data_IF_280539696031
#
_entry.id   IF_280539696031
#
_cell.length_a   1.000
_cell.length_b   1.000
_cell.length_c   1.000
_cell.angle_alpha   90.00
_cell.angle_beta   90.00
_cell.angle_gamma   90.00
#
_symmetry.space_group_name_H-M   'P 1'
#
loop_
_entity.id
_entity.type
_entity.pdbx_description
1 polymer ?
#
# COMPACT_ATOMS: atom_id res chain seq x y z
N UNK A 1 -4.24 17.10 35.66
CA UNK A 1 -3.11 17.35 34.94
C UNK A 1 -3.27 16.91 33.63
N UNK A 2 -4.04 17.30 32.66
CA UNK A 2 -4.28 16.97 30.96
C UNK A 2 -2.64 16.61 30.38
N UNK A 3 -2.69 15.96 29.98
CA UNK A 3 -1.58 15.12 28.84
C UNK A 3 -1.92 16.08 27.66
N UNK A 4 -0.83 16.91 27.41
CA UNK A 4 -1.32 18.09 25.86
C UNK A 4 -0.98 17.02 25.23
N UNK A 5 -1.64 16.01 24.17
CA UNK A 5 -0.74 15.33 23.18
C UNK A 5 -0.37 16.74 22.37
N UNK A 6 0.96 16.42 21.90
CA UNK A 6 1.69 16.74 20.81
C UNK A 6 1.37 16.79 19.13
N UNK A 7 1.29 17.88 18.61
CA UNK A 7 0.75 17.55 17.28
C UNK A 7 1.46 16.95 16.35
N UNK A 8 0.57 16.19 15.53
CA UNK A 8 0.68 15.25 13.85
C UNK A 8 1.97 15.56 13.02
N UNK A 9 2.39 16.40 13.34
CA UNK A 9 3.15 17.00 12.54
C UNK A 9 4.59 16.97 13.39
N UNK A 10 4.57 16.69 14.64
CA UNK A 10 6.16 16.41 15.84
C UNK A 10 6.21 15.03 15.95
N UNK A 11 4.77 13.89 15.47
CA UNK A 11 4.91 12.39 15.54
C UNK A 11 5.62 12.23 14.01
N UNK A 12 4.87 13.10 13.24
CA UNK A 12 5.05 12.35 11.93
C UNK A 12 7.23 12.53 11.71
N UNK A 13 7.77 13.19 12.37
CA UNK A 13 9.18 13.87 12.34
C UNK A 13 9.94 12.52 13.53
N UNK A 14 9.38 12.69 14.08
CA UNK A 14 10.00 11.18 15.35
C UNK A 14 10.34 9.80 14.52
N UNK A 15 8.79 9.48 14.21
CA UNK A 15 9.05 8.54 13.16
C UNK A 15 9.51 8.29 11.67
N UNK A 16 10.05 9.03 11.36
CA UNK A 16 11.05 9.28 10.03
C UNK A 16 12.57 9.12 10.83
N UNK A 17 12.83 9.91 12.07
CA UNK A 17 14.05 9.79 12.48
C UNK A 17 14.24 8.13 13.16
N UNK A 18 13.47 7.58 13.88
CA UNK A 18 13.15 6.30 13.93
C UNK A 18 13.61 5.48 13.17
N UNK A 19 13.31 5.60 11.92
CA UNK A 19 12.94 4.40 11.08
C UNK A 19 14.91 4.40 10.21
N UNK A 20 15.54 5.34 10.42
CA UNK A 20 16.83 5.77 9.85
C UNK A 20 17.41 4.83 11.24
N UNK A 21 17.43 4.72 12.25
CA UNK A 21 18.24 4.28 13.50
C UNK A 21 17.96 3.06 13.31
N UNK A 22 18.66 1.76 12.57
CA UNK A 22 18.80 0.46 13.32
C UNK A 22 19.34 0.57 14.42
N UNK A 23 18.85 -0.66 15.29
CA UNK A 23 19.58 -0.91 17.02
C UNK A 23 20.80 -1.05 15.72
N UNK A 24 22.23 -1.08 16.30
CA UNK A 24 22.98 -1.60 16.36
C UNK A 24 22.85 -3.36 16.97
N UNK A 25 23.26 -4.05 15.51
CA UNK A 25 23.11 -5.30 15.69
C UNK A 25 24.03 -5.61 16.54
N UNK A 26 23.82 -6.80 17.42
CA UNK A 26 24.41 -7.56 18.26
C UNK A 26 25.24 -8.22 17.81
N UNK A 27 26.28 -8.00 17.04
CA UNK A 27 27.18 -8.17 15.47
C UNK A 27 26.88 -9.75 14.86
N UNK A 28 26.10 -10.96 15.20
CA UNK A 28 26.04 -12.07 14.34
C UNK A 28 24.37 -12.37 13.85
N UNK A 29 23.40 -11.77 14.27
CA UNK A 29 22.43 -12.13 13.60
C UNK A 29 21.71 -11.24 13.18
N UNK A 30 21.21 -11.55 11.19
CA UNK A 30 20.39 -10.37 10.95
C UNK A 30 18.82 -10.58 11.31
N UNK A 31 18.16 -9.29 11.56
CA UNK A 31 16.41 -9.57 11.49
C UNK A 31 15.86 -10.22 10.17
N UNK A 32 15.23 -11.09 10.34
CA UNK A 32 14.38 -11.83 9.21
C UNK A 32 13.69 -10.91 8.41
N UNK A 33 12.92 -10.05 9.18
CA UNK A 33 11.70 -9.82 8.40
C UNK A 33 12.37 -8.16 8.09
N UNK A 34 13.33 -7.73 8.39
CA UNK A 34 13.99 -6.35 8.09
C UNK A 34 14.72 -6.95 6.87
N UNK A 35 14.92 -8.12 7.22
CA UNK A 35 16.27 -8.48 5.47
C UNK A 35 14.99 -8.67 4.58
N UNK A 36 13.72 -9.33 4.58
CA UNK A 36 13.05 -9.59 3.21
C UNK A 36 12.95 -8.31 2.84
N UNK A 37 12.65 -7.07 3.65
CA UNK A 37 12.27 -5.54 3.51
C UNK A 37 13.61 -5.24 2.78
N UNK A 38 14.76 -5.57 2.91
CA UNK A 38 15.73 -5.22 2.42
C UNK A 38 15.65 -6.13 0.50
N UNK A 39 15.23 -7.11 0.62
CA UNK A 39 15.11 -7.67 -0.51
C UNK A 39 14.27 -7.38 -1.34
N UNK A 40 13.17 -6.48 -0.63
CA UNK A 40 11.85 -6.59 -1.86
C UNK A 40 12.59 -4.94 -2.24
N UNK A 41 13.42 -4.08 -1.48
CA UNK A 41 14.01 -3.14 -2.19
C UNK A 41 14.73 -3.47 -3.18
N UNK A 42 15.68 -4.67 -3.14
CA UNK A 42 16.41 -4.48 -3.99
C UNK A 42 15.36 -4.94 -5.38
N UNK A 43 14.13 -5.54 -5.70
CA UNK A 43 13.34 -5.95 -6.34
C UNK A 43 12.81 -3.90 -7.10
N UNK A 44 12.31 -3.35 -5.68
CA UNK A 44 12.14 -1.90 -6.61
C UNK A 44 13.61 -1.15 -6.98
N UNK A 45 14.52 -1.54 -7.36
CA UNK A 45 15.90 -1.48 -7.86
C UNK A 45 15.57 -1.37 -9.32
N UNK A 46 14.93 -2.75 -9.41
CA UNK A 46 14.92 -2.96 -10.85
C UNK A 46 13.96 -2.57 -11.57
N UNK A 47 12.86 -1.93 -11.23
CA UNK A 47 11.73 -0.93 -11.55
C UNK A 47 12.74 0.64 -11.77
N UNK A 48 13.70 0.66 -11.05
CA UNK A 48 14.44 1.94 -11.97
C UNK A 48 15.66 1.73 -12.30
N UNK A 49 16.16 0.51 -12.99
CA UNK A 49 17.22 0.11 -13.46
C UNK A 49 16.76 0.27 -15.13
N UNK A 50 17.04 1.45 -15.89
CA UNK A 50 17.11 1.56 -17.50
C UNK A 50 17.32 0.71 -18.23
N UNK A 51 18.73 -0.12 -17.88
CA UNK A 51 18.26 -1.21 -18.60
C UNK A 51 17.39 -2.49 -19.20
N UNK A 52 16.21 -2.40 -18.11
CA UNK A 52 14.95 -3.00 -18.27
C UNK A 52 14.26 -2.43 -18.96
N UNK A 53 13.11 -3.07 -19.95
CA UNK A 53 12.53 -2.29 -20.62
C UNK A 53 11.73 -1.81 -20.17
N UNK A 54 10.66 -0.62 -20.26
CA UNK A 54 9.90 0.26 -19.86
C UNK A 54 8.34 -0.15 -19.20
N UNK A 55 7.94 -1.56 -19.58
CA UNK A 55 6.77 -2.38 -19.26
C UNK A 55 7.79 -3.54 -18.14
N UNK A 56 8.54 -4.14 -18.63
CA UNK A 56 8.90 -5.27 -16.91
C UNK A 56 9.32 -3.72 -16.22
N UNK A 57 9.97 -2.82 -16.20
CA UNK A 57 9.64 -1.43 -14.57
C UNK A 57 8.82 -1.45 -14.14
N UNK A 58 7.77 -1.11 -15.02
CA UNK A 58 6.32 -1.55 -14.38
C UNK A 58 6.13 -2.45 -14.11
N UNK A 59 6.47 -3.57 -14.12
CA UNK A 59 6.31 -5.37 -13.81
C UNK A 59 6.63 -5.40 -12.54
N UNK A 60 7.98 -4.73 -12.28
CA UNK A 60 8.92 -5.11 -10.84
C UNK A 60 8.25 -4.39 -10.08
N UNK A 61 7.41 -3.33 -10.26
CA UNK A 61 6.99 -2.25 -9.02
C UNK A 61 5.82 -3.30 -8.88
N UNK A 62 4.80 -3.67 -9.58
CA UNK A 62 4.19 -4.45 -8.83
C UNK A 62 4.23 -5.18 -8.45
N UNK A 63 5.22 -6.53 -8.90
CA UNK A 63 5.87 -7.45 -7.63
C UNK A 63 6.39 -6.76 -6.80
N UNK A 64 7.03 -5.80 -6.33
CA UNK A 64 7.09 -5.19 -4.74
C UNK A 64 5.75 -5.14 -4.33
N UNK A 65 4.40 -4.37 -4.70
CA UNK A 65 3.22 -4.20 -4.26
C UNK A 65 3.10 -5.60 -3.90
N UNK A 66 2.74 -6.83 -4.83
CA UNK A 66 2.22 -7.83 -4.27
C UNK A 66 3.07 -8.62 -3.42
N UNK A 67 4.03 -8.44 -3.27
CA UNK A 67 5.54 -8.90 -1.95
C UNK A 67 5.35 -7.94 -0.78
N UNK A 68 4.84 -7.00 -1.32
CA UNK A 68 4.05 -6.30 0.10
C UNK A 68 2.75 -6.84 1.29
N UNK A 69 2.01 -7.14 0.15
CA UNK A 69 0.65 -7.90 0.17
C UNK A 69 0.69 -8.95 1.34
N UNK A 70 1.38 -9.88 0.25
CA UNK A 70 1.77 -11.47 0.96
C UNK A 70 2.61 -11.12 2.50
N UNK A 71 3.62 -10.72 2.49
CA UNK A 71 4.45 -10.33 4.01
C UNK A 71 3.15 -9.60 4.80
N UNK A 72 2.45 -9.21 4.67
CA UNK A 72 1.28 -7.98 5.60
C UNK A 72 0.36 -9.19 6.05
N UNK A 73 0.13 -10.08 4.79
CA UNK A 73 -0.92 -11.42 5.40
C UNK A 73 -0.63 -12.21 5.85
N UNK A 74 1.11 -12.58 5.66
CA UNK A 74 1.68 -14.03 5.83
C UNK A 74 2.46 -14.29 7.56
N UNK A 75 2.89 -12.41 7.49
CA UNK A 75 4.38 -12.48 8.77
C UNK A 75 4.20 -11.58 9.51
N UNK A 76 3.44 -10.47 9.12
CA UNK A 76 2.70 -9.72 10.10
C UNK A 76 2.02 -9.57 11.18
N UNK A 77 0.67 -10.94 11.03
CA UNK A 77 -0.18 -11.25 11.95
C UNK A 77 0.16 -11.92 13.07
N UNK A 78 1.22 -12.83 12.97
CA UNK A 78 2.22 -13.47 14.08
C UNK A 78 2.38 -12.27 15.03
N UNK A 79 3.34 -11.21 14.94
CA UNK A 79 3.50 -9.79 15.56
C UNK A 79 2.38 -9.75 16.43
N UNK A 80 0.66 -8.95 15.52
CA UNK A 80 -0.14 -8.32 15.90
C UNK A 80 -0.79 -9.40 17.11
N UNK A 81 -0.14 -10.49 17.02
CA UNK A 81 -1.30 -11.46 17.95
C UNK A 81 -0.38 -11.44 19.47
N UNK A 82 1.09 -10.81 19.57
CA UNK A 82 1.76 -11.06 20.79
C UNK A 82 2.72 -11.84 20.55
N UNK A 83 2.76 -12.54 19.52
CA UNK A 83 3.91 -13.88 19.42
C UNK A 83 5.18 -13.54 19.40
N UNK A 84 6.03 -13.66 20.33
CA UNK A 84 7.78 -13.71 20.51
C UNK A 84 8.04 -14.73 19.95
N UNK A 85 8.07 -14.22 18.63
CA UNK A 85 8.57 -15.21 17.57
C UNK A 85 10.15 -15.35 17.63
N UNK A 86 10.96 -16.47 18.48
CA UNK A 86 11.82 -16.86 18.82
C UNK A 86 12.25 -17.56 18.02
N UNK A 87 13.10 -17.46 17.35
CA UNK A 87 13.74 -18.98 15.92
C UNK A 87 14.70 -19.58 16.46
N UNK A 88 15.46 -18.80 17.12
CA UNK A 88 16.30 -19.46 17.85
C UNK A 88 16.89 -19.59 19.10
N UNK A 89 17.66 -20.02 20.02
CA UNK A 89 17.92 -19.67 21.30
C UNK A 89 18.75 -18.78 21.86
N UNK A 90 19.14 -17.95 20.45
CA UNK A 90 20.22 -16.96 20.36
C UNK A 90 19.81 -15.61 19.84
N UNK A 91 18.65 -15.56 19.67
CA UNK A 91 18.55 -14.00 19.04
C UNK A 91 17.77 -13.35 20.25
N UNK A 92 18.75 -12.16 20.17
CA UNK A 92 17.95 -11.34 21.30
C UNK A 92 16.49 -10.81 20.94
N UNK A 93 15.75 -11.44 21.89
CA UNK A 93 14.43 -11.31 22.32
C UNK A 93 13.73 -9.88 21.95
N UNK A 94 13.33 -9.21 20.46
CA UNK A 94 12.72 -8.40 20.44
C UNK A 94 11.62 -8.06 20.50
N UNK A 95 10.92 -7.48 21.59
CA UNK A 95 9.12 -7.29 21.27
C UNK A 95 8.31 -7.56 20.16
N UNK A 96 6.94 -7.74 20.12
CA UNK A 96 6.74 -7.80 19.18
C UNK A 96 6.43 -6.53 18.54
N UNK A 97 6.19 -5.54 19.44
CA UNK A 97 5.44 -3.86 19.23
C UNK A 97 6.46 -3.56 19.18
N UNK A 98 8.05 -3.54 19.65
CA UNK A 98 9.24 -2.88 18.50
C UNK A 98 9.72 -3.41 17.11
N UNK A 99 9.37 -4.66 16.95
CA UNK A 99 8.97 -5.29 15.52
C UNK A 99 8.21 -4.72 14.49
N UNK A 100 7.50 -4.67 14.71
CA UNK A 100 6.26 -3.86 14.12
C UNK A 100 6.11 -2.30 13.77
N UNK A 101 7.02 -1.88 14.88
CA UNK A 101 7.51 -0.46 14.56
C UNK A 101 8.70 -0.66 13.45
N UNK A 102 9.39 -1.20 14.03
CA UNK A 102 10.74 -1.14 12.73
C UNK A 102 10.03 -1.75 11.14
N UNK A 103 9.12 -2.86 11.19
CA UNK A 103 8.51 -3.04 9.79
C UNK A 103 7.69 -1.70 9.33
N UNK A 104 6.98 -1.09 10.06
CA UNK A 104 5.87 -0.30 9.54
C UNK A 104 6.45 1.10 9.17
N UNK A 105 8.22 1.16 9.83
CA UNK A 105 8.82 2.48 9.32
C UNK A 105 9.41 2.19 8.23
N UNK A 106 9.80 0.61 8.17
CA UNK A 106 10.59 0.54 6.35
C UNK A 106 9.61 0.45 5.87
N UNK A 107 8.57 -0.03 6.00
CA UNK A 107 7.54 -0.48 5.07
C UNK A 107 7.15 1.07 4.09
N UNK A 108 6.76 1.83 4.87
CA UNK A 108 6.21 3.74 4.70
C UNK A 108 7.57 4.37 3.85
N UNK A 109 8.65 3.97 3.91
CA UNK A 109 9.77 4.45 3.21
C UNK A 109 9.92 3.92 1.90
N UNK A 110 9.33 2.37 1.90
CA UNK A 110 9.63 1.66 0.71
C UNK A 110 8.52 2.21 -0.32
N UNK A 111 7.22 1.97 0.04
CA UNK A 111 5.58 2.83 -0.49
C UNK A 111 6.28 3.94 -0.96
N UNK A 112 6.97 4.77 -0.05
CA UNK A 112 7.11 6.45 -0.98
C UNK A 112 8.19 6.29 -1.37
N UNK A 113 8.85 5.46 -1.57
CA UNK A 113 9.82 5.12 -2.81
C UNK A 113 8.99 4.85 -3.99
N UNK A 114 8.59 3.87 -4.41
CA UNK A 114 7.71 3.51 -5.02
C UNK A 114 6.78 3.96 -5.87
N UNK A 115 6.11 5.06 -4.84
CA UNK A 115 5.11 6.16 -5.51
C UNK A 115 6.21 7.03 -6.03
N UNK A 116 7.12 7.15 -5.86
CA UNK A 116 8.23 8.60 -6.67
C UNK A 116 8.17 7.64 -7.77
N UNK A 117 8.78 6.53 -7.78
CA UNK A 117 9.16 5.67 -9.12
C UNK A 117 8.21 5.87 -10.25
N UNK A 118 6.87 5.54 -9.78
CA UNK A 118 5.76 5.19 -10.60
C UNK A 118 5.38 7.12 -11.05
N UNK A 119 5.47 8.05 -9.96
CA UNK A 119 4.82 9.11 -10.51
C UNK A 119 5.81 9.99 -11.18
N UNK A 120 6.97 9.91 -10.87
CA UNK A 120 8.40 11.45 -11.37
C UNK A 120 9.18 10.24 -12.52
N UNK A 121 9.00 8.62 -12.52
CA UNK A 121 9.78 8.19 -13.84
C UNK A 121 8.71 7.49 -14.89
N UNK A 122 8.32 6.72 -14.27
CA UNK A 122 7.25 5.57 -15.19
C UNK A 122 6.14 6.40 -16.07
N UNK A 123 5.62 7.09 -15.11
CA UNK A 123 4.54 8.11 -15.43
C UNK A 123 4.64 8.58 -16.71
N UNK A 124 5.91 9.04 -16.43
CA UNK A 124 6.37 10.05 -17.57
C UNK A 124 6.95 9.91 -19.05
N UNK A 125 7.60 8.73 -18.49
CA UNK A 125 7.99 7.64 -19.67
C UNK A 125 7.08 6.86 -20.10
N UNK A 126 5.70 6.41 -19.92
CA UNK A 126 4.69 5.53 -20.36
C UNK A 126 3.80 6.81 -21.30
N UNK A 127 3.71 7.89 -20.90
CA UNK A 127 3.02 9.26 -21.69
C UNK A 127 4.08 9.08 -22.56
N UNK A 128 5.25 9.03 -23.06
CA UNK A 128 6.15 9.54 -24.02
C UNK A 128 5.78 8.21 -24.74
N UNK A 129 5.35 7.24 -24.67
CA UNK A 129 5.30 6.02 -25.25
C UNK A 129 3.76 6.27 -25.91
N UNK A 130 2.89 7.04 -25.24
CA UNK A 130 1.44 7.16 -26.00
C UNK A 130 0.58 6.62 -24.82
N UNK A 131 1.22 5.80 -23.89
CA UNK A 131 0.67 5.31 -22.64
C UNK A 131 0.03 6.03 -21.38
N UNK A 132 -1.47 6.64 -21.80
CA UNK A 132 -1.61 7.97 -20.32
C UNK A 132 -1.88 7.00 -18.51
N UNK A 133 -1.84 7.69 -17.92
CA UNK A 133 -2.59 7.59 -16.76
C UNK A 133 -2.88 9.00 -16.24
N UNK A 134 -4.38 9.36 -16.16
CA UNK A 134 -4.68 10.54 -15.68
C UNK A 134 -5.84 10.07 -14.93
N UNK A 135 -6.20 11.67 -13.80
CA UNK A 135 -7.04 11.64 -12.83
C UNK A 135 -8.55 11.77 -13.32
N UNK A 136 -9.21 11.57 -12.41
CA UNK A 136 -10.59 11.65 -12.73
C UNK A 136 -11.12 13.20 -12.86
N UNK A 137 -10.19 13.74 -11.80
CA UNK A 137 -10.59 15.42 -12.19
C UNK A 137 -10.08 16.29 -13.89
N UNK A 138 -8.60 15.27 -14.35
CA UNK A 138 -8.95 15.60 -15.73
C UNK A 138 -9.48 15.43 -16.87
N UNK A 139 -10.69 14.15 -16.58
CA UNK A 139 -11.87 13.45 -17.36
C UNK A 139 -13.00 14.92 -17.78
N UNK A 140 -13.00 15.08 -19.33
CA UNK A 140 -14.37 15.58 -19.24
C UNK A 140 -15.92 15.05 -18.56
N UNK A 141 -16.58 16.11 -18.87
CA UNK A 141 -17.94 15.96 -18.12
C UNK A 141 -18.59 14.41 -18.36
N UNK A 142 -18.84 14.26 -19.97
CA UNK A 142 -19.38 13.31 -20.59
C UNK A 142 -18.22 11.78 -20.78
N UNK A 143 -17.01 12.21 -20.05
CA UNK A 143 -16.44 10.83 -19.61
C UNK A 143 -16.78 10.39 -18.15
N UNK A 144 -17.03 11.56 -17.67
CA UNK A 144 -16.86 11.09 -16.07
C UNK A 144 -18.44 10.61 -16.23
N UNK A 145 -19.64 10.68 -17.13
CA UNK A 145 -20.57 10.42 -16.82
C UNK A 145 -20.54 8.91 -17.44
N UNK A 146 -19.48 8.51 -18.53
CA UNK A 146 -19.77 7.14 -18.75
C UNK A 146 -18.58 6.16 -17.54
N UNK A 147 -17.85 6.61 -17.09
CA UNK A 147 -16.85 6.01 -16.06
C UNK A 147 -18.07 5.90 -14.77
N UNK A 148 -18.93 6.48 -14.08
CA UNK A 148 -20.22 6.54 -13.35
C UNK A 148 -20.56 5.66 -13.87
N UNK A 149 -21.06 5.02 -15.06
CA UNK A 149 -22.01 4.54 -15.43
C UNK A 149 -21.30 2.80 -15.66
N UNK A 150 -20.14 2.94 -15.44
CA UNK A 150 -19.36 1.74 -15.15
C UNK A 150 -19.45 1.15 -13.96
N UNK A 151 -19.32 1.84 -12.68
CA UNK A 151 -20.05 1.26 -11.82
C UNK A 151 -21.37 1.66 -11.13
N UNK A 152 -21.95 1.21 -11.99
CA UNK A 152 -23.36 1.25 -11.65
C UNK A 152 -23.96 -0.04 -12.01
N UNK A 153 -24.60 -0.45 -10.55
CA UNK A 153 -25.14 -2.25 -10.23
C UNK A 153 -23.95 -2.95 -9.89
N UNK A 154 -22.91 -2.31 -9.18
CA UNK A 154 -21.58 -2.46 -7.92
C UNK A 154 -22.45 -2.63 -6.91
N UNK A 155 -22.50 -3.73 -6.05
CA UNK A 155 -23.11 -3.52 -4.72
C UNK A 155 -21.68 -3.64 -3.78
N UNK A 156 -21.67 -2.94 -2.62
CA UNK A 156 -20.31 -2.38 -1.67
C UNK A 156 -20.57 -3.50 -0.62
N UNK A 157 -19.80 -4.38 -0.18
CA UNK A 157 -19.81 -4.97 0.95
C UNK A 157 -19.47 -3.62 2.18
N UNK A 158 -20.24 -3.45 2.85
CA UNK A 158 -19.80 -2.02 3.80
C UNK A 158 -19.42 -2.80 5.18
N UNK A 159 -18.66 -2.70 5.52
CA UNK A 159 -18.27 -3.40 7.33
C UNK A 159 -18.20 -2.38 8.34
N UNK A 160 -18.67 -2.77 9.06
CA UNK A 160 -19.61 -1.78 10.11
C UNK A 160 -18.88 -2.06 11.37
N UNK A 161 -18.19 -1.74 11.90
CA UNK A 161 -17.70 -1.93 13.34
C UNK A 161 -17.27 -0.70 14.16
N UNK A 162 -17.71 -0.37 15.65
CA UNK A 162 -16.94 0.36 16.22
C UNK A 162 -15.78 0.53 16.96
N UNK A 163 -15.12 -0.36 16.23
CA UNK A 163 -14.07 -0.74 16.27
C UNK A 163 -13.13 -1.68 14.79
N UNK A 164 -11.75 -1.21 14.77
CA UNK A 164 -11.18 -1.67 13.27
C UNK A 164 -11.22 -3.61 13.57
N UNK A 165 -10.98 -3.57 15.60
CA UNK A 165 -10.76 -4.91 15.84
C UNK A 165 -12.07 -5.85 15.65
N UNK A 166 -13.51 -5.32 15.44
CA UNK A 166 -14.53 -6.03 15.61
C UNK A 166 -14.71 -6.78 14.15
N UNK A 167 -14.31 -6.40 12.79
CA UNK A 167 -13.86 -6.89 12.00
C UNK A 167 -13.44 -8.01 12.08
N UNK A 168 -14.13 -9.28 11.45
CA UNK A 168 -13.54 -10.38 11.79
C UNK A 168 -13.13 -10.64 10.11
N UNK A 169 -11.94 -10.92 10.44
CA UNK A 169 -10.65 -11.02 9.29
C UNK A 169 -10.49 -11.99 8.34
N UNK A 170 -11.51 -12.91 8.18
CA UNK A 170 -10.84 -14.35 8.45
C UNK A 170 -11.16 -14.27 6.21
N UNK A 171 -12.31 -13.29 5.79
CA UNK A 171 -12.34 -12.91 4.54
C UNK A 171 -12.37 -11.81 3.41
N UNK A 172 -12.26 -10.62 3.96
CA UNK A 172 -12.56 -9.31 3.88
C UNK A 172 -11.16 -8.24 3.19
N UNK A 173 -10.46 -8.71 3.77
CA UNK A 173 -8.97 -7.63 4.68
C UNK A 173 -7.71 -7.70 3.57
N UNK A 174 -7.53 -8.92 2.81
CA UNK A 174 -6.81 -9.21 1.37
C UNK A 174 -6.82 -8.04 0.36
N UNK A 175 -5.93 -7.06 0.92
CA UNK A 175 -5.93 -5.93 -0.95
C UNK A 175 -6.28 -4.80 -0.21
N UNK A 176 -6.76 -3.59 -1.67
CA UNK A 176 -7.42 -2.26 -1.14
C UNK A 176 -8.71 -2.31 -0.14
N UNK A 177 -8.44 -1.12 0.55
CA UNK A 177 -10.30 -0.43 1.72
C UNK A 177 -10.05 0.40 1.26
N UNK A 178 -11.49 1.22 1.11
CA UNK A 178 -11.43 2.90 1.66
C UNK A 178 -12.50 2.84 2.85
N UNK A 179 -11.72 3.70 3.35
CA UNK A 179 -12.24 4.33 4.75
C UNK A 179 -13.26 5.35 4.20
N UNK A 180 -14.36 5.24 4.71
CA UNK A 180 -15.68 6.14 4.43
C UNK A 180 -16.15 6.56 5.83
N UNK A 181 -16.51 8.02 5.92
CA UNK A 181 -17.57 8.36 6.99
C UNK A 181 -19.05 8.68 6.42
N UNK A 182 -19.68 7.83 7.01
CA UNK A 182 -21.28 7.87 6.87
C UNK A 182 -21.99 8.64 8.05
N UNK A 183 -23.14 8.79 7.54
CA UNK A 183 -23.94 8.78 8.89
C UNK A 183 -24.55 8.55 9.74
N UNK A 184 -23.96 6.94 9.88
CA UNK A 184 -24.03 6.37 10.36
C UNK A 184 -22.85 5.77 11.28
N UNK A 185 -21.72 6.71 10.93
CA UNK A 185 -19.99 6.74 11.53
C UNK A 185 -19.29 6.14 10.28
N UNK A 186 -18.12 5.77 10.85
CA UNK A 186 -17.17 5.31 10.00
C UNK A 186 -17.38 3.91 9.03
N UNK A 187 -17.34 3.62 8.27
CA UNK A 187 -16.84 2.25 7.56
C UNK A 187 -16.05 2.32 6.95
N UNK A 188 -15.64 0.36 6.79
CA UNK A 188 -14.66 0.05 5.66
C UNK A 188 -15.16 -0.70 4.50
N UNK A 189 -15.33 -0.20 3.22
CA UNK A 189 -15.38 -0.89 1.87
C UNK A 189 -14.21 -1.77 1.02
N UNK A 190 -14.23 -2.85 1.12
CA UNK A 190 -12.91 -3.61 0.65
C UNK A 190 -13.72 -3.45 -0.75
N UNK A 191 -12.54 -3.12 -1.16
CA UNK A 191 -12.61 -2.80 -2.83
C UNK A 191 -11.33 -3.93 -4.06
N UNK A 192 -10.76 -4.22 -3.11
CA UNK A 192 -9.71 -5.47 -3.91
C UNK A 192 -10.60 -6.24 -5.02
N UNK A 193 -11.82 -7.21 -4.47
CA UNK A 193 -12.73 -8.27 -5.59
C UNK A 193 -13.22 -7.16 -6.46
N UNK A 194 -13.71 -6.31 -6.36
CA UNK A 194 -14.05 -5.34 -7.91
C UNK A 194 -12.20 -4.72 -9.21
N UNK A 195 -11.35 -4.66 -8.16
CA UNK A 195 -10.32 -4.64 -8.72
C UNK A 195 -9.76 -5.70 -9.52
N UNK A 196 -10.23 -7.02 -8.82
CA UNK A 196 -9.98 -8.57 -9.21
C UNK A 196 -10.79 -8.97 -10.01
N UNK A 197 -12.37 -8.19 -10.01
CA UNK A 197 -12.94 -9.06 -11.21
C UNK A 197 -13.12 -7.71 -12.50
N UNK A 198 -13.07 -6.69 -12.47
CA UNK A 198 -12.97 -5.58 -13.23
C UNK A 198 -11.42 -4.87 -13.92
N UNK A 199 -10.55 -5.15 -13.40
CA UNK A 199 -9.18 -4.79 -13.28
C UNK A 199 -9.13 -3.63 -13.00
N UNK A 200 -8.11 -2.98 -12.40
CA UNK A 200 -7.49 -1.66 -12.07
C UNK A 200 -7.82 -0.74 -12.85
N UNK A 201 -7.14 -0.86 -14.05
CA UNK A 201 -7.02 0.19 -15.20
C UNK A 201 -8.42 0.16 -16.13
N UNK A 202 -8.93 1.45 -15.91
CA UNK A 202 -10.10 1.77 -16.72
C UNK A 202 -9.98 2.14 -17.80
N UNK A 203 -10.57 1.92 -19.01
CA UNK A 203 -10.28 2.77 -20.60
C UNK A 203 -11.09 4.63 -19.93
N UNK A 204 -10.31 5.27 -20.54
CA UNK A 204 -11.50 6.85 -20.87
C UNK A 204 -11.64 6.96 -21.64
N UNK A 205 -13.06 6.46 -22.26
CA UNK A 205 -13.67 7.05 -23.56
C UNK A 205 -13.28 6.31 -24.37
N UNK A 206 -12.94 7.01 -25.26
CA UNK A 206 -12.58 6.90 -26.83
C UNK A 206 -10.65 6.97 -26.70
N UNK A 207 -10.48 7.83 -25.43
CA UNK A 207 -8.50 7.69 -25.81
C UNK A 207 -7.76 6.73 -26.02
N UNK A 208 -7.21 6.41 -26.59
CA UNK A 208 -6.43 5.66 -27.23
C UNK A 208 -5.26 5.15 -26.30
N UNK A 209 -5.08 4.25 -25.66
CA UNK A 209 -4.06 4.22 -24.21
C UNK A 209 -4.10 4.91 -23.48
N UNK A 210 -5.22 5.43 -22.90
CA UNK A 210 -5.58 6.34 -21.45
C UNK A 210 -6.65 5.57 -20.60
N UNK A 211 -5.91 5.50 -19.08
CA UNK A 211 -6.62 5.17 -18.13
C UNK A 211 -6.50 5.60 -17.03
N UNK A 212 -7.46 5.48 -15.87
CA UNK A 212 -8.03 5.87 -15.02
C UNK A 212 -7.49 4.91 -13.81
N UNK A 213 -6.91 4.96 -13.08
CA UNK A 213 -6.82 3.71 -11.24
C UNK A 213 -8.86 3.83 -10.83
N UNK A 214 -9.39 2.83 -10.62
CA UNK A 214 -10.51 2.39 -10.73
C UNK A 214 -10.77 2.13 -8.82
N UNK A 215 -9.85 2.56 -8.20
CA UNK A 215 -9.56 3.18 -6.93
C UNK A 215 -10.33 4.54 -6.95
N UNK A 216 -9.62 5.35 -7.85
CA UNK A 216 -10.24 6.56 -7.97
C UNK A 216 -11.58 6.99 -8.63
N UNK A 217 -11.79 6.63 -8.73
CA UNK A 217 -13.70 6.41 -9.93
C UNK A 217 -14.25 6.19 -8.08
N UNK A 218 -14.16 4.73 -7.70
CA UNK A 218 -14.74 4.53 -6.29
C UNK A 218 -15.03 5.68 -4.97
N UNK A 219 -13.68 6.78 -5.59
CA UNK A 219 -13.86 7.84 -4.36
C UNK A 219 -14.56 8.94 -4.55
N UNK A 220 -15.32 8.84 -5.82
CA UNK A 220 -16.55 10.02 -6.14
C UNK A 220 -17.71 9.56 -6.70
#
# INVERSE_FOLDING_TARGET
>A
MAKTEKPAKTQKKQYIKKATRFPKESGRYFNRELSWLKFNERVLYEAENMDNPLLERMTFLGIVAGNLDEFFMVRVPAYQKGATYSPDEFSEVIGSDTQLEMIYSRVIVLMRHMAKVWNSDLVPKLAAEGIFFIRYADCTDEEKKKLKKDLEGESFTILRGNRFSDIHHDEYLHGFAMLVQTNKGRAVIPIQQIIDTKGRFVPVGERKNTFIFREELLRK
#
